data_IF_483559481479
#
_entry.id   IF_483559481479
#
_cell.length_a   1.000
_cell.length_b   1.000
_cell.length_c   1.000
_cell.angle_alpha   90.00
_cell.angle_beta   90.00
_cell.angle_gamma   90.00
#
_symmetry.space_group_name_H-M   'P 1'
#
loop_
_entity.id
_entity.type
_entity.pdbx_description
1 polymer ?
#
# COMPACT_ATOMS: atom_id res chain seq x y z
N UNK A 1 -2.05 -3.99 -6.86
CA UNK A 1 -1.23 -3.84 -8.44
C UNK A 1 0.28 -3.87 -8.07
N UNK A 2 0.97 -2.37 -7.57
CA UNK A 2 2.38 -2.56 -7.13
C UNK A 2 2.90 -3.99 -6.67
N UNK A 3 2.20 -4.60 -5.99
CA UNK A 3 2.13 -6.15 -5.56
C UNK A 3 2.47 -7.25 -6.68
N UNK A 4 1.88 -7.13 -6.90
CA UNK A 4 1.85 -8.34 -8.37
C UNK A 4 2.84 -8.10 -9.36
N UNK A 5 3.13 -6.74 -9.53
CA UNK A 5 4.54 -6.60 -10.43
C UNK A 5 5.50 -6.79 -9.57
N UNK A 6 5.96 -6.30 -8.45
CA UNK A 6 7.20 -6.55 -7.65
C UNK A 6 7.23 -8.46 -7.07
N UNK A 7 6.19 -9.25 -6.98
CA UNK A 7 5.89 -10.82 -7.14
C UNK A 7 6.90 -11.15 -8.32
N UNK A 8 6.26 -10.47 -9.69
CA UNK A 8 6.37 -11.19 -10.89
C UNK A 8 8.19 -10.92 -11.02
N UNK A 9 8.66 -9.72 -10.13
CA UNK A 9 10.12 -9.82 -10.29
C UNK A 9 11.16 -10.89 -9.82
N UNK A 10 10.16 -11.61 -9.12
CA UNK A 10 11.02 -12.95 -8.16
C UNK A 10 10.65 -14.62 -8.75
N UNK A 11 11.57 -15.15 -9.69
CA UNK A 11 11.21 -16.54 -10.07
C UNK A 11 10.65 -17.68 -9.56
N UNK A 12 11.88 -17.75 -8.15
CA UNK A 12 11.49 -18.71 -6.97
C UNK A 12 11.95 -17.90 -5.71
N UNK A 13 11.37 -19.04 -4.71
CA UNK A 13 11.38 -18.26 -3.35
C UNK A 13 12.91 -18.50 -2.36
N UNK A 14 13.93 -19.33 -3.70
CA UNK A 14 14.77 -18.73 -3.22
C UNK A 14 15.99 -17.50 -3.65
N UNK A 15 15.19 -17.11 -4.93
CA UNK A 15 15.70 -16.22 -5.50
C UNK A 15 15.07 -14.66 -4.22
N UNK A 16 14.01 -14.61 -3.44
CA UNK A 16 13.55 -13.63 -3.03
C UNK A 16 14.24 -13.42 -1.83
N UNK A 17 15.53 -13.76 -1.34
CA UNK A 17 16.09 -13.20 -0.32
C UNK A 17 17.39 -12.01 -0.63
N UNK A 18 17.75 -12.61 -2.17
CA UNK A 18 18.43 -11.67 -2.73
C UNK A 18 18.37 -10.61 -2.73
N UNK A 19 16.86 -10.35 -3.88
CA UNK A 19 15.70 -9.99 -4.30
C UNK A 19 15.71 -8.60 -2.99
N UNK A 20 15.14 -8.62 -1.72
CA UNK A 20 14.81 -8.03 -0.65
C UNK A 20 16.47 -7.63 -0.39
N UNK A 21 17.21 -8.16 -0.28
CA UNK A 21 18.57 -7.40 0.62
C UNK A 21 19.02 -6.21 -0.49
N UNK A 22 19.41 -6.03 -1.99
CA UNK A 22 19.60 -5.71 -2.68
C UNK A 22 18.19 -4.22 -3.06
N UNK A 23 16.91 -4.83 -2.99
CA UNK A 23 15.97 -3.30 -2.69
C UNK A 23 16.57 -2.28 -1.24
N UNK A 24 16.43 -3.54 -0.24
CA UNK A 24 16.53 -2.67 0.61
C UNK A 24 18.20 -2.12 1.22
N UNK A 25 18.95 -2.31 0.39
CA UNK A 25 20.76 -1.53 0.21
C UNK A 25 19.93 -0.45 -0.31
N UNK A 26 19.48 -0.79 -1.78
CA UNK A 26 18.95 1.01 -2.51
C UNK A 26 17.87 1.64 -1.43
N UNK A 27 17.56 1.35 -0.69
CA UNK A 27 16.63 2.00 0.41
C UNK A 27 15.13 2.50 -0.64
N UNK A 28 14.83 1.14 -1.49
CA UNK A 28 13.59 0.97 -2.18
C UNK A 28 12.34 0.49 -1.28
N UNK A 29 10.93 1.55 -1.12
CA UNK A 29 10.29 0.20 -0.46
C UNK A 29 9.79 -0.92 -1.39
N UNK A 30 9.62 -1.62 -0.22
CA UNK A 30 8.91 -3.22 -0.39
C UNK A 30 7.17 -3.42 -0.26
N UNK A 31 6.57 -3.28 -1.27
CA UNK A 31 4.75 -3.91 -1.34
C UNK A 31 4.68 -4.94 -0.79
N UNK A 32 3.16 -4.48 0.22
CA UNK A 32 2.89 -5.66 1.22
C UNK A 32 3.03 -5.85 2.24
N UNK A 33 3.99 -4.66 3.02
CA UNK A 33 4.30 -4.81 4.25
C UNK A 33 4.64 -3.30 5.03
N UNK A 34 3.98 -4.22 6.57
CA UNK A 34 4.14 -2.93 7.54
C UNK A 34 2.34 -2.37 7.65
N UNK A 35 1.98 -1.81 8.47
CA UNK A 35 0.60 -1.65 8.73
C UNK A 35 1.11 0.18 9.96
N UNK A 36 -0.02 0.98 9.53
CA UNK A 36 0.62 2.49 10.39
C UNK A 36 -0.61 1.77 11.63
N UNK A 37 -1.81 1.10 11.97
CA UNK A 37 -2.23 0.45 13.03
C UNK A 37 -1.41 -0.58 13.75
N UNK A 38 -1.68 -1.99 12.46
CA UNK A 38 -1.19 -3.17 13.31
C UNK A 38 0.23 -3.24 13.37
N UNK A 39 0.80 -3.63 14.92
CA UNK A 39 1.71 -3.68 15.70
C UNK A 39 2.17 -5.21 14.90
N UNK A 40 1.56 -6.21 14.90
CA UNK A 40 2.02 -7.44 15.57
C UNK A 40 1.36 -8.59 14.41
N UNK A 41 1.10 -7.85 13.43
CA UNK A 41 0.55 -8.50 12.06
C UNK A 41 -0.91 -7.99 11.86
N UNK A 42 -1.17 -7.88 10.25
CA UNK A 42 -2.15 -8.06 9.85
C UNK A 42 -3.77 -9.25 9.69
N UNK A 43 -4.62 -9.15 10.28
CA UNK A 43 -6.03 -10.04 11.29
C UNK A 43 -6.22 -10.64 9.36
N UNK A 44 -6.30 -10.11 8.38
CA UNK A 44 -6.16 -10.29 6.85
C UNK A 44 -5.26 -11.30 6.39
N UNK A 45 -4.57 -11.41 6.84
CA UNK A 45 -3.40 -11.73 5.78
C UNK A 45 -3.43 -13.26 5.71
N UNK A 46 -3.80 -14.15 6.80
CA UNK A 46 -4.19 -15.57 7.40
C UNK A 46 -5.13 -16.03 6.22
N UNK A 47 -6.58 -15.41 6.14
CA UNK A 47 -7.53 -16.43 5.40
C UNK A 47 -6.82 -15.58 3.44
N UNK A 48 -6.58 -14.56 3.38
CA UNK A 48 -5.84 -14.24 2.53
C UNK A 48 -4.63 -15.53 1.49
N UNK A 49 -3.40 -15.94 2.73
CA UNK A 49 -2.72 -16.66 2.67
C UNK A 49 -3.48 -18.27 1.99
N UNK A 50 -4.83 -18.38 2.80
CA UNK A 50 -4.88 -19.69 2.54
C UNK A 50 -5.80 -19.80 1.05
N UNK A 51 -6.54 -18.74 0.65
CA UNK A 51 -7.19 -18.54 -0.36
C UNK A 51 -6.00 -18.17 -1.61
N UNK A 52 -5.03 -18.04 -1.61
CA UNK A 52 -4.07 -18.05 -2.45
C UNK A 52 -3.10 -19.51 -2.47
N UNK A 53 -3.17 -20.28 -1.67
CA UNK A 53 -2.76 -21.69 -1.63
C UNK A 53 -3.82 -22.53 -2.11
N UNK A 54 -5.11 -22.13 -2.01
CA UNK A 54 -6.24 -22.80 -2.80
C UNK A 54 -6.61 -22.96 -4.17
N UNK A 55 -5.91 -21.58 -4.27
CA UNK A 55 -5.99 -21.19 -6.06
C UNK A 55 -4.79 -21.52 -6.65
N UNK A 56 -3.71 -21.44 -5.88
CA UNK A 56 -1.91 -21.66 -6.35
C UNK A 56 -2.33 -23.34 -6.68
N UNK A 57 -3.06 -24.12 -6.01
CA UNK A 57 -3.16 -25.72 -5.95
C UNK A 57 -4.02 -25.64 -7.47
N UNK A 58 -5.42 -24.90 -7.19
CA UNK A 58 -6.32 -25.49 -8.40
C UNK A 58 -5.79 -25.03 -9.70
N UNK A 59 -4.76 -24.14 -10.22
CA UNK A 59 -4.32 -23.69 -11.13
C UNK A 59 -3.26 -24.13 -11.94
N UNK A 60 -2.52 -24.71 -10.70
CA UNK A 60 -0.93 -25.50 -11.07
C UNK A 60 0.32 -24.32 -11.07
N UNK A 61 -0.19 -23.30 -10.16
CA UNK A 61 0.59 -21.95 -9.60
C UNK A 61 0.86 -22.01 -8.33
N UNK A 62 1.77 -23.17 -7.56
CA UNK A 62 1.90 -23.07 -6.36
C UNK A 62 3.12 -22.16 -6.09
N UNK A 63 3.52 -21.54 -6.73
CA UNK A 63 4.81 -21.07 -6.28
C UNK A 63 4.49 -19.66 -5.93
N UNK A 64 3.53 -19.02 -5.81
CA UNK A 64 3.29 -17.51 -5.49
C UNK A 64 3.35 -17.78 -3.86
N UNK A 65 2.57 -18.65 -3.57
CA UNK A 65 2.99 -18.66 -1.75
C UNK A 65 4.09 -18.84 -1.17
N UNK A 66 5.00 -19.93 -1.28
CA UNK A 66 6.60 -20.12 -0.93
C UNK A 66 6.69 -19.01 -1.09
N UNK A 67 6.93 -18.13 -2.73
CA UNK A 67 7.42 -16.88 -2.75
C UNK A 67 7.38 -15.61 -1.34
N UNK A 68 5.96 -15.74 -1.31
CA UNK A 68 5.24 -14.93 -0.50
C UNK A 68 5.97 -14.71 1.22
N UNK A 69 6.09 -16.33 1.30
CA UNK A 69 6.22 -16.51 2.85
C UNK A 69 7.65 -16.47 2.86
N UNK A 70 8.72 -16.89 1.92
CA UNK A 70 10.47 -16.02 1.96
C UNK A 70 10.33 -14.64 1.79
N UNK A 71 9.65 -13.80 0.98
CA UNK A 71 9.64 -12.26 1.52
C UNK A 71 9.14 -12.07 2.62
N UNK A 72 7.80 -12.90 3.35
CA UNK A 72 8.08 -12.51 4.96
C UNK A 72 8.85 -12.92 5.94
N UNK A 73 9.63 -14.00 5.82
CA UNK A 73 10.36 -14.13 6.77
C UNK A 73 11.97 -13.66 6.92
N UNK A 74 11.80 -12.78 5.73
CA UNK A 74 13.71 -11.70 5.14
C UNK A 74 12.99 -11.08 5.83
N UNK A 75 11.56 -10.23 5.40
CA UNK A 75 11.44 -8.97 5.66
C UNK A 75 11.20 -8.88 7.20
N UNK A 76 10.72 -9.57 8.06
CA UNK A 76 10.29 -9.59 9.41
C UNK A 76 11.88 -9.68 10.21
N UNK A 77 13.08 -10.44 9.74
CA UNK A 77 14.33 -11.18 10.12
C UNK A 77 14.50 -9.74 9.84
N UNK A 78 14.71 -9.12 8.94
CA UNK A 78 15.95 -7.50 8.20
C UNK A 78 15.44 -6.08 8.63
N UNK A 79 13.65 -5.67 8.33
CA UNK A 79 13.24 -4.53 9.37
C UNK A 79 11.94 -5.01 10.50
N UNK A 80 12.03 -6.36 10.95
CA UNK A 80 10.55 -6.77 12.09
C UNK A 80 9.23 -5.70 11.60
N UNK A 81 9.16 -5.86 10.00
CA UNK A 81 7.71 -5.72 9.48
C UNK A 81 7.23 -6.84 9.04
N UNK A 82 6.03 -6.97 9.23
CA UNK A 82 5.20 -7.94 9.21
C UNK A 82 4.09 -7.75 7.76
N UNK A 83 4.05 -8.70 7.26
CA UNK A 83 3.38 -8.87 5.84
C UNK A 83 1.79 -8.21 6.29
N UNK A 84 1.27 -7.23 4.85
CA UNK A 84 0.08 -6.72 5.19
C UNK A 84 -0.85 -7.32 4.10
N UNK A 85 -2.24 -7.49 4.11
CA UNK A 85 -3.42 -8.20 3.23
C UNK A 85 -2.92 -8.22 2.10
N UNK A 86 -2.04 -6.80 1.26
CA UNK A 86 -1.74 -6.59 0.04
C UNK A 86 -0.89 -8.05 -0.19
N UNK A 87 -0.27 -8.45 0.26
CA UNK A 87 1.21 -9.45 0.06
C UNK A 87 0.35 -10.76 -0.47
N UNK A 88 -0.86 -11.36 -0.15
CA UNK A 88 -1.22 -12.40 -0.24
C UNK A 88 -2.49 -11.83 -1.42
N UNK A 89 -3.11 -10.61 -1.09
CA UNK A 89 -4.54 -10.33 -2.13
C UNK A 89 -3.42 -10.72 -3.63
N UNK A 90 -2.50 -10.62 -3.78
CA UNK A 90 -1.84 -9.77 -5.38
C UNK A 90 -1.78 -11.11 -5.93
N UNK A 91 -1.63 -12.38 -5.44
CA UNK A 91 -1.58 -13.64 -6.01
C UNK A 91 -3.22 -14.32 -6.26
N UNK A 92 -3.83 -14.04 -5.26
CA UNK A 92 -5.94 -14.13 -5.46
C UNK A 92 -5.92 -13.68 -6.26
N UNK A 93 -5.77 -12.52 -6.69
CA UNK A 93 -6.48 -11.72 -7.89
C UNK A 93 -5.40 -12.10 -9.35
N UNK A 94 -4.80 -12.45 -9.32
CA UNK A 94 -3.88 -12.87 -10.67
C UNK A 94 -4.23 -14.17 -10.81
N UNK A 95 -4.49 -15.15 -9.81
CA UNK A 95 -4.62 -16.72 -10.08
C UNK A 95 -6.60 -16.48 -10.59
N UNK A 96 -7.67 -15.70 -10.35
CA UNK A 96 -8.58 -15.46 -10.43
C UNK A 96 -8.48 -15.20 -11.99
N UNK A 97 -7.54 -14.52 -12.78
CA UNK A 97 -7.67 -13.99 -13.68
C UNK A 97 -7.75 -12.35 -13.77
N UNK A 98 -8.06 -11.96 -12.85
CA UNK A 98 -8.49 -10.12 -12.60
C UNK A 98 -7.25 -9.32 -13.04
N UNK A 99 -6.98 -8.27 -14.57
CA UNK A 99 -6.19 -7.63 -14.66
C UNK A 99 -5.61 -6.93 -13.68
N UNK A 100 -4.58 -6.10 -13.57
CA UNK A 100 -4.38 -6.18 -12.37
C UNK A 100 -4.68 -4.40 -12.03
N UNK A 101 -5.44 -3.85 -13.40
CA UNK A 101 -5.80 -2.64 -13.24
C UNK A 101 -7.00 -2.64 -12.57
N UNK A 102 -7.39 -3.27 -12.44
CA UNK A 102 -8.90 -3.65 -11.42
C UNK A 102 -8.66 -4.00 -10.31
N UNK A 103 -7.73 -4.17 -9.83
CA UNK A 103 -7.63 -4.30 -8.25
C UNK A 103 -8.23 -3.43 -7.67
N UNK A 104 -7.92 -2.36 -8.35
CA UNK A 104 -8.40 -0.67 -7.38
C UNK A 104 -9.79 -0.77 -7.18
N UNK A 105 -10.42 -0.89 -8.56
CA UNK A 105 -12.20 -0.83 -9.17
C UNK A 105 -12.62 -2.09 -7.62
N UNK A 106 -12.16 -3.53 -7.74
CA UNK A 106 -12.65 -4.28 -6.74
C UNK A 106 -12.60 -3.68 -5.06
N UNK A 107 -11.52 -3.36 -5.03
CA UNK A 107 -11.74 -2.78 -3.52
C UNK A 107 -12.63 -1.34 -3.51
N UNK A 108 -12.93 -0.56 -4.41
CA UNK A 108 -13.78 0.25 -4.29
C UNK A 108 -15.22 -0.45 -4.04
N UNK A 109 -15.31 -1.32 -4.86
CA UNK A 109 -16.28 -2.09 -5.06
C UNK A 109 -16.81 -3.17 -3.44
N UNK A 110 -15.41 -3.56 -2.57
CA UNK A 110 -15.78 -4.03 -1.62
C UNK A 110 -15.79 -2.86 -0.59
N UNK A 111 -15.38 -1.71 -0.61
CA UNK A 111 -14.83 -0.88 0.65
C UNK A 111 -16.68 -0.20 0.46
N UNK A 112 -16.97 0.34 -0.88
CA UNK A 112 -18.44 1.07 -0.56
C UNK A 112 -19.22 0.95 0.50
N UNK A 113 -19.49 0.06 0.92
CA UNK A 113 -20.64 -0.57 1.95
C UNK A 113 -19.62 0.11 3.23
N UNK A 114 -18.73 0.11 3.84
CA UNK A 114 -18.14 0.55 4.74
C UNK A 114 -18.09 2.45 4.35
N UNK A 115 -17.74 2.64 3.38
CA UNK A 115 -18.17 3.81 3.30
C UNK A 115 -19.69 4.56 3.49
N UNK A 116 -20.46 4.03 3.05
CA UNK A 116 -21.82 3.79 3.08
C UNK A 116 -22.11 4.05 4.77
N UNK A 117 -21.87 3.27 5.25
CA UNK A 117 -22.12 2.72 6.77
C UNK A 117 -21.34 3.95 7.56
N UNK A 118 -19.98 4.57 7.39
CA UNK A 118 -19.69 5.86 7.85
C UNK A 118 -20.14 7.13 7.96
N UNK A 119 -21.08 7.08 6.10
CA UNK A 119 -21.51 8.40 5.98
C UNK A 119 -23.55 8.27 6.69
N UNK A 120 -23.80 7.46 6.74
CA UNK A 120 -24.85 6.74 7.63
C UNK A 120 -24.48 7.32 9.45
N UNK A 121 -23.56 7.34 10.08
CA UNK A 121 -22.91 7.25 11.28
C UNK A 121 -22.40 8.63 11.47
N UNK A 122 -22.09 9.36 10.46
CA UNK A 122 -21.65 10.76 10.05
C UNK A 122 -23.19 11.60 10.58
N UNK A 123 -24.19 11.05 9.53
CA UNK A 123 -25.63 11.48 9.84
C UNK A 123 -26.41 11.79 11.29
N UNK A 124 -26.43 10.58 11.48
CA UNK A 124 -26.80 10.76 13.02
C UNK A 124 -26.04 11.13 14.26
N UNK A 125 -24.65 11.09 14.40
CA UNK A 125 -23.55 12.16 14.97
C UNK A 125 -22.85 13.40 13.95
N UNK A 126 -23.80 14.17 13.57
CA UNK A 126 -23.20 15.30 12.62
C UNK A 126 -22.17 16.04 13.25
N UNK A 127 -20.71 15.77 13.51
CA UNK A 127 -19.89 16.77 14.10
C UNK A 127 -18.83 17.11 12.85
N UNK A 128 -18.53 17.99 12.62
CA UNK A 128 -17.83 18.29 11.45
C UNK A 128 -16.10 18.47 11.67
N UNK A 129 -14.91 17.96 11.03
CA UNK A 129 -13.62 18.05 11.59
C UNK A 129 -13.36 19.57 10.68
N UNK A 130 -12.90 20.01 11.55
CA UNK A 130 -12.60 21.71 11.18
C UNK A 130 -11.27 21.79 11.63
N UNK A 131 -10.12 21.53 10.39
CA UNK A 131 -8.76 21.07 10.45
C UNK A 131 -8.32 22.73 10.51
N UNK A 132 -7.44 22.94 10.97
CA UNK A 132 -6.50 24.44 11.54
C UNK A 132 -5.22 24.30 10.81
N UNK A 133 -4.95 25.10 10.12
CA UNK A 133 -3.46 25.22 9.47
C UNK A 133 -2.52 25.94 10.17
N UNK A 134 -1.58 25.80 9.91
CA UNK A 134 -0.53 26.56 10.71
C UNK A 134 0.37 27.54 9.31
N UNK A 135 0.34 28.76 9.27
CA UNK A 135 0.39 29.61 8.23
C UNK A 135 1.95 30.02 8.52
N UNK A 136 3.05 29.19 7.35
CA UNK A 136 4.18 29.76 7.49
C UNK A 136 5.06 30.33 6.16
N UNK A 137 4.07 31.13 6.00
CA UNK A 137 3.97 32.20 4.68
C UNK A 137 5.19 33.18 5.24
N UNK A 138 5.01 34.34 3.81
CA UNK A 138 5.69 35.71 4.17
C UNK A 138 4.72 36.74 5.20
N UNK A 139 5.35 37.19 5.85
CA UNK A 139 4.72 38.10 6.81
C UNK A 139 4.18 39.43 6.43
N UNK A 140 2.90 40.14 6.15
CA UNK A 140 1.68 40.92 6.03
C UNK A 140 2.88 41.60 4.75
N UNK A 141 2.88 41.83 3.74
CA UNK A 141 3.18 42.22 2.73
C UNK A 141 2.61 44.13 2.23
N UNK A 142 3.00 44.99 2.36
CA UNK A 142 2.56 46.22 1.39
C UNK A 142 2.03 45.87 0.05
N UNK A 143 0.80 46.40 -0.32
CA UNK A 143 0.72 45.86 -1.91
C UNK A 143 1.28 46.60 -2.38
N UNK A 144 2.07 46.79 -3.75
CA UNK A 144 3.37 47.44 -4.47
C UNK A 144 2.43 47.77 -5.63
N UNK A 145 1.20 49.00 -6.08
CA UNK A 145 0.86 49.11 -7.27
C UNK A 145 2.03 49.02 -8.85
N UNK A 146 1.37 48.78 -9.61
CA UNK A 146 2.36 48.44 -10.71
C UNK A 146 2.78 50.21 -11.29
N UNK A 147 3.97 50.00 -11.56
CA UNK A 147 4.71 51.18 -11.61
C UNK A 147 5.63 52.09 -10.99
N UNK A 148 5.73 51.59 -9.91
CA UNK A 148 6.57 52.61 -8.28
C UNK A 148 7.49 51.21 -8.07
N UNK A 149 7.95 50.56 -8.63
CA UNK A 149 8.79 49.18 -8.20
C UNK A 149 10.23 49.70 -8.70
N UNK A 150 11.41 49.96 -7.54
CA UNK A 150 12.32 50.54 -7.91
C UNK A 150 12.48 49.30 -8.74
N UNK A 151 14.03 49.42 -10.25
CA UNK A 151 14.06 48.00 -10.63
C UNK A 151 15.11 47.87 -10.02
N UNK A 152 15.71 46.38 -10.49
CA UNK A 152 17.24 45.97 -10.11
C UNK A 152 18.17 47.00 -10.07
N UNK A 153 18.51 47.49 -8.99
CA UNK A 153 20.15 47.39 -9.10
C UNK A 153 21.24 46.85 -9.32
N UNK A 154 21.43 46.95 -10.46
CA UNK A 154 22.77 46.56 -11.09
C UNK A 154 24.03 47.15 -9.95
#
# INVERSE_FOLDING_TARGET
>A
EETMKMLQEIDSPDDAESWVKDRLARKQKIMGFGHRVYKKGDSRVPIMRELARQLGRRFGQEHWVPVCERLEAVMQREKQLCANVDLYAAPVFHLLGIPSELNTPIFACSRVSGWCAHVIEQHEHNRLIRPRSLYTGPARRVYQPRGQGKGPKL
#
